data_IF_252828187225
#
_entry.id   IF_252828187225
#
_cell.length_a   1.000
_cell.length_b   1.000
_cell.length_c   1.000
_cell.angle_alpha   90.00
_cell.angle_beta   90.00
_cell.angle_gamma   90.00
#
_symmetry.space_group_name_H-M   'P 1'
#
loop_
_entity.id
_entity.type
_entity.pdbx_description
1 polymer ?
#
# COMPACT_ATOMS: atom_id res chain seq x y z
N UNK A 1 -19.45 5.11 -1.61
CA UNK A 1 -17.89 5.12 -0.22
C UNK A 1 -17.43 4.27 -1.07
N UNK A 2 -16.35 4.52 -1.02
CA UNK A 2 -14.67 3.57 -1.15
C UNK A 2 -14.39 2.72 -0.08
N UNK A 3 -14.17 1.16 0.15
CA UNK A 3 -14.15 0.74 0.71
C UNK A 3 -12.31 0.98 1.60
N UNK A 4 -12.12 1.59 2.44
CA UNK A 4 -10.26 1.77 2.77
C UNK A 4 -9.62 0.43 3.14
N UNK A 5 -8.64 -0.20 2.22
CA UNK A 5 -7.90 -1.08 2.43
C UNK A 5 -6.42 -0.36 2.89
N UNK A 6 -5.36 -1.88 3.14
CA UNK A 6 -4.09 -1.47 3.50
C UNK A 6 -3.51 -2.59 2.96
N UNK A 7 -2.84 -2.15 1.97
CA UNK A 7 -1.67 -3.26 1.35
C UNK A 7 -0.52 -3.99 2.17
N UNK A 8 -0.10 -5.31 2.43
CA UNK A 8 1.25 -5.48 3.05
C UNK A 8 2.22 -5.96 1.97
N UNK A 9 3.39 -5.17 2.33
CA UNK A 9 4.33 -5.37 1.44
C UNK A 9 4.79 -4.57 0.01
N UNK A 10 5.68 -3.91 -0.22
CA UNK A 10 5.41 -3.20 -1.31
C UNK A 10 6.72 -3.52 -2.43
N UNK A 11 6.93 -5.10 -2.80
CA UNK A 11 7.65 -5.66 -3.80
C UNK A 11 6.96 -5.35 -5.20
N UNK A 12 7.54 -6.34 -5.76
CA UNK A 12 7.58 -6.06 -7.04
C UNK A 12 6.02 -6.04 -7.63
N UNK A 13 5.28 -6.92 -6.90
CA UNK A 13 3.53 -6.65 -7.15
C UNK A 13 3.13 -6.07 -6.85
N UNK A 14 3.59 -5.16 -6.32
CA UNK A 14 2.84 -3.89 -5.63
C UNK A 14 2.67 -2.96 -6.56
N UNK A 15 2.88 -2.43 -7.48
CA UNK A 15 2.25 -1.51 -9.15
C UNK A 15 1.64 -2.31 -9.50
N UNK A 16 1.57 -3.18 -9.47
CA UNK A 16 0.62 -4.48 -10.07
C UNK A 16 -1.03 -4.18 -9.69
N UNK A 17 -0.73 -4.59 -8.06
CA UNK A 17 -1.71 -4.77 -7.38
C UNK A 17 -2.72 -2.98 -7.32
N UNK A 18 -1.81 -1.92 -7.08
CA UNK A 18 -2.27 -0.77 -7.26
C UNK A 18 -2.89 -0.41 -8.22
N UNK A 19 -2.65 -0.93 -9.54
CA UNK A 19 -3.30 -0.40 -10.80
C UNK A 19 -4.30 -1.38 -10.98
N UNK A 20 -4.70 -2.27 -10.15
CA UNK A 20 -5.85 -2.95 -10.53
C UNK A 20 -6.28 -2.52 -9.28
N UNK A 21 -6.55 -2.35 -8.48
CA UNK A 21 -7.28 -1.63 -7.34
C UNK A 21 -7.80 -0.18 -7.90
N UNK A 22 -7.26 0.78 -8.50
CA UNK A 22 -7.46 2.05 -9.11
C UNK A 22 -8.17 1.72 -10.81
N UNK A 23 -8.31 0.83 -11.13
CA UNK A 23 -9.06 0.33 -12.28
C UNK A 23 -10.08 0.08 -11.57
N UNK A 24 -10.40 -0.92 -10.80
CA UNK A 24 -11.63 -1.29 -10.06
C UNK A 24 -12.42 -0.57 -9.46
N UNK A 25 -11.77 0.84 -9.20
CA UNK A 25 -12.44 2.19 -8.08
C UNK A 25 -13.44 2.05 -7.09
N UNK A 26 -13.10 0.80 -6.45
CA UNK A 26 -13.91 0.14 -5.40
C UNK A 26 -13.33 0.31 -4.37
N UNK A 27 -11.61 0.46 -4.20
CA UNK A 27 -11.14 0.16 -2.80
C UNK A 27 -10.20 1.68 -2.54
N UNK A 28 -9.85 2.69 -1.86
CA UNK A 28 -9.12 3.45 -1.68
C UNK A 28 -7.89 2.59 -0.74
N UNK A 29 -6.78 2.93 -1.31
CA UNK A 29 -5.45 2.35 -0.29
C UNK A 29 -5.22 3.66 0.32
N UNK A 30 -5.44 3.41 2.25
CA UNK A 30 -5.32 3.94 3.39
C UNK A 30 -3.88 4.42 3.14
N UNK A 31 -3.12 2.92 3.16
CA UNK A 31 -1.57 2.95 3.29
C UNK A 31 -0.94 1.43 2.96
N UNK A 32 0.27 1.72 3.11
CA UNK A 32 1.06 0.29 2.77
C UNK A 32 1.89 0.09 3.68
N UNK A 33 1.77 -1.76 4.55
CA UNK A 33 3.18 -1.83 5.38
C UNK A 33 3.86 -2.43 4.75
N UNK A 34 5.24 -2.32 5.33
CA UNK A 34 6.31 -3.18 4.63
C UNK A 34 7.33 -3.50 5.79
N UNK A 35 7.92 -4.99 5.92
CA UNK A 35 8.84 -5.39 6.39
C UNK A 35 10.22 -4.74 6.64
N UNK A 36 10.42 -4.06 5.68
CA UNK A 36 11.90 -3.11 5.06
C UNK A 36 11.65 -2.05 5.84
N UNK A 37 12.48 -1.76 7.02
CA UNK A 37 12.28 -0.46 7.50
C UNK A 37 13.10 0.65 6.92
N UNK A 38 13.80 0.47 5.72
CA UNK A 38 14.01 1.45 5.22
C UNK A 38 13.14 2.30 4.14
N UNK A 39 11.84 1.43 4.31
CA UNK A 39 10.58 2.01 3.35
C UNK A 39 10.11 2.85 4.30
N UNK A 40 9.82 2.65 5.69
CA UNK A 40 9.25 3.48 6.28
C UNK A 40 8.94 4.86 6.53
N UNK A 41 7.78 5.48 6.36
CA UNK A 41 7.60 7.01 6.01
C UNK A 41 8.02 7.31 5.15
N UNK A 42 7.98 6.01 3.70
CA UNK A 42 8.41 7.10 2.67
C UNK A 42 6.84 6.84 1.71
N UNK A 43 7.02 7.62 0.38
CA UNK A 43 5.64 7.65 -0.70
C UNK A 43 5.93 6.75 -1.71
N UNK A 44 5.43 5.88 -2.05
CA UNK A 44 5.92 5.18 -2.90
C UNK A 44 4.47 4.87 -4.01
N UNK A 45 4.35 5.43 -5.24
CA UNK A 45 3.11 5.86 -6.10
C UNK A 45 1.98 6.47 -5.39
N UNK A 46 2.24 7.11 -4.49
CA UNK A 46 1.41 7.63 -3.55
C UNK A 46 0.88 6.84 -3.08
N UNK A 47 1.50 6.61 -1.90
CA UNK A 47 0.70 5.17 -1.30
C UNK A 47 1.87 5.46 -0.11
N UNK A 48 1.62 6.02 1.56
CA UNK A 48 2.54 6.15 2.31
C UNK A 48 2.32 4.72 2.97
N UNK A 49 3.89 4.17 3.35
CA UNK A 49 4.39 3.71 4.45
C UNK A 49 4.46 3.64 5.42
N UNK A 50 3.49 2.92 6.12
CA UNK A 50 3.74 3.17 7.60
C UNK A 50 4.78 2.43 8.30
N UNK A 51 4.25 1.95 9.63
CA UNK A 51 5.17 1.53 10.45
C UNK A 51 5.26 -0.51 10.14
N UNK A 52 6.66 -1.01 10.50
CA UNK A 52 6.03 -2.48 10.04
C UNK A 52 5.15 -3.00 11.44
N UNK A 53 4.12 -3.76 10.87
CA UNK A 53 3.21 -4.53 11.44
C UNK A 53 4.13 -5.11 12.14
N UNK A 54 4.11 -5.57 13.51
CA UNK A 54 4.43 -6.48 14.31
C UNK A 54 3.65 -7.05 15.27
N UNK A 55 3.28 -8.61 15.08
CA UNK A 55 2.64 -9.56 16.10
C UNK A 55 2.76 -9.32 17.74
#
# INVERSE_FOLDING_TARGET
MKEKIILVGTGQHFNVVLYNLREQDKYEVACAIDGNPENRGKTINGVYIDEIYED
#
